data_IF_711658121092
#
_entry.id   IF_711658121092
#
_cell.length_a   1.000
_cell.length_b   1.000
_cell.length_c   1.000
_cell.angle_alpha   90.00
_cell.angle_beta   90.00
_cell.angle_gamma   90.00
#
_symmetry.space_group_name_H-M   'P 1'
#
loop_
_entity.id
_entity.type
_entity.pdbx_description
1 polymer ?
#
# COMPACT_ATOMS: atom_id res chain seq x y z
N UNK A 1 -4.52 -10.29 -14.71
CA UNK A 1 -3.15 -9.94 -14.94
C UNK A 1 -2.27 -10.49 -13.49
N UNK A 2 -1.10 -12.20 -13.59
CA UNK A 2 -0.77 -12.42 -12.86
C UNK A 2 1.02 -11.55 -12.46
N UNK A 3 0.65 -10.60 -11.51
CA UNK A 3 2.08 -10.09 -10.91
C UNK A 3 3.06 -10.54 -10.40
N UNK A 4 2.03 -11.86 -10.11
CA UNK A 4 3.52 -12.28 -9.12
C UNK A 4 4.77 -12.92 -10.14
N UNK A 5 4.50 -12.75 -11.30
CA UNK A 5 5.89 -13.21 -12.50
C UNK A 5 6.85 -11.88 -12.36
N UNK A 6 6.36 -11.03 -12.00
CA UNK A 6 7.17 -9.79 -12.16
C UNK A 6 8.50 -9.87 -11.34
N UNK A 7 9.43 -9.31 -11.67
CA UNK A 7 10.83 -9.25 -10.70
C UNK A 7 10.42 -8.23 -9.82
N UNK A 8 10.86 -8.90 -8.60
CA UNK A 8 11.40 -8.27 -7.94
C UNK A 8 12.24 -7.15 -7.51
N UNK A 9 12.01 -5.78 -7.60
CA UNK A 9 12.85 -5.22 -7.75
C UNK A 9 13.55 -4.77 -6.08
N UNK A 10 12.56 -4.30 -5.04
CA UNK A 10 12.28 -4.02 -3.75
C UNK A 10 11.46 -4.96 -2.93
N UNK A 11 11.43 -5.23 -1.71
CA UNK A 11 10.53 -5.83 -0.93
C UNK A 11 11.28 -5.95 0.71
N UNK A 12 10.35 -5.16 1.47
CA UNK A 12 10.46 -4.83 2.92
C UNK A 12 10.25 -6.01 3.66
N UNK A 13 10.67 -6.48 4.71
CA UNK A 13 10.44 -8.45 5.14
C UNK A 13 9.13 -7.70 6.05
N UNK A 14 8.33 -8.70 6.48
CA UNK A 14 7.22 -8.58 7.14
C UNK A 14 7.26 -8.11 8.54
N UNK A 15 6.46 -7.12 8.65
CA UNK A 15 6.34 -6.34 9.87
C UNK A 15 5.52 -7.38 10.43
N UNK A 16 5.35 -7.09 11.90
CA UNK A 16 4.91 -8.12 12.88
C UNK A 16 3.80 -6.66 13.59
N UNK A 17 2.52 -6.97 13.31
CA UNK A 17 1.70 -6.34 13.87
C UNK A 17 -0.07 -6.97 13.87
N UNK A 18 -0.87 -6.36 14.59
CA UNK A 18 -2.34 -6.63 14.40
C UNK A 18 -3.16 -5.69 13.86
N UNK A 19 -3.43 -6.58 12.43
CA UNK A 19 -4.47 -5.37 11.58
C UNK A 19 -5.45 -4.67 11.95
N UNK A 20 -6.09 -4.50 13.40
CA UNK A 20 -7.09 -3.83 14.13
C UNK A 20 -5.82 -2.53 14.42
N UNK A 21 -4.79 -2.11 14.48
CA UNK A 21 -3.94 -1.42 15.09
C UNK A 21 -3.01 -0.91 14.33
N UNK A 22 -3.27 0.01 13.38
CA UNK A 22 -3.13 -0.08 12.16
C UNK A 22 -3.85 2.15 12.22
N UNK A 23 -3.02 2.60 11.32
CA UNK A 23 -3.49 4.10 10.83
C UNK A 23 -3.31 4.64 9.12
N UNK A 24 -3.95 5.38 8.86
CA UNK A 24 -3.98 6.07 7.97
C UNK A 24 -3.03 7.02 7.70
N UNK A 25 -1.52 7.21 7.42
CA UNK A 25 -1.11 8.30 6.91
C UNK A 25 -0.99 8.95 5.68
N UNK A 26 -1.25 10.12 6.02
CA UNK A 26 -0.96 10.94 5.40
C UNK A 26 0.24 11.23 4.85
N UNK A 27 0.50 11.75 3.47
CA UNK A 27 2.17 11.40 3.01
C UNK A 27 3.00 13.38 1.98
N UNK A 28 1.07 13.64 1.89
CA UNK A 28 1.31 15.23 1.11
C UNK A 28 1.40 15.99 2.48
N UNK A 29 2.20 17.49 1.65
CA UNK A 29 2.73 18.44 3.04
C UNK A 29 1.57 19.24 2.12
N UNK A 30 1.51 20.54 3.52
CA UNK A 30 0.25 21.57 2.98
C UNK A 30 1.14 22.38 1.61
N UNK A 31 0.25 22.61 0.36
CA UNK A 31 -0.06 22.74 -0.97
C UNK A 31 0.97 22.24 -2.11
N UNK A 32 0.54 20.93 -1.67
CA UNK A 32 1.17 19.76 -2.39
C UNK A 32 -0.35 18.52 -2.88
N UNK A 33 -0.62 19.01 -4.37
CA UNK A 33 -1.82 17.90 -4.49
C UNK A 33 -1.76 17.22 -5.10
N UNK A 34 -0.90 16.34 -5.06
CA UNK A 34 0.37 15.49 -5.45
C UNK A 34 1.89 14.92 -5.95
N UNK A 35 2.22 13.86 -5.44
CA UNK A 35 3.75 13.95 -5.74
C UNK A 35 3.90 12.60 -6.63
N UNK A 36 5.19 12.68 -7.25
CA UNK A 36 5.92 11.10 -8.00
C UNK A 36 6.15 10.37 -6.45
N UNK A 37 6.09 8.51 -7.53
CA UNK A 37 5.79 7.49 -6.54
C UNK A 37 7.37 7.46 -5.67
N UNK A 38 8.54 7.54 -6.48
CA UNK A 38 9.66 7.94 -5.56
C UNK A 38 9.95 8.63 -4.52
N UNK A 39 9.14 9.76 -4.33
CA UNK A 39 9.19 11.00 -3.33
C UNK A 39 8.15 10.31 -2.22
N UNK A 40 7.15 9.74 -2.62
CA UNK A 40 5.64 8.75 -1.79
C UNK A 40 6.90 7.57 -1.02
N UNK A 41 7.89 6.95 -1.75
CA UNK A 41 8.59 5.99 -0.87
C UNK A 41 9.26 6.80 0.03
N UNK A 42 10.35 7.48 -0.59
CA UNK A 42 11.27 8.33 0.65
C UNK A 42 10.37 8.74 1.60
N UNK A 43 9.46 9.43 1.89
CA UNK A 43 8.25 10.06 2.87
C UNK A 43 7.79 8.93 3.63
N UNK A 44 7.30 7.63 2.38
CA UNK A 44 6.92 6.21 3.67
C UNK A 44 8.22 6.29 4.80
N UNK A 45 9.10 5.93 3.68
CA UNK A 45 10.07 5.33 5.23
C UNK A 45 10.46 6.41 6.54
N UNK A 46 10.17 7.76 6.08
CA UNK A 46 10.34 8.87 7.05
C UNK A 46 9.71 8.95 8.01
N UNK A 47 8.30 8.56 7.73
CA UNK A 47 7.12 8.23 8.31
C UNK A 47 6.82 6.80 9.66
N UNK A 48 7.78 5.89 8.82
CA UNK A 48 7.31 4.30 9.34
C UNK A 48 5.90 3.77 8.62
N UNK A 49 6.16 4.25 7.67
CA UNK A 49 4.62 3.56 7.01
C UNK A 49 5.38 2.88 5.53
N UNK A 50 6.49 1.93 5.72
CA UNK A 50 7.07 1.72 4.48
C UNK A 50 6.65 -0.15 4.23
N UNK A 51 5.43 -0.42 4.42
CA UNK A 51 5.07 -1.96 4.18
C UNK A 51 5.66 -2.72 3.15
N UNK A 52 5.70 -3.90 2.81
CA UNK A 52 5.64 -4.43 1.90
C UNK A 52 4.58 -5.91 1.27
N UNK A 53 5.24 -6.64 0.23
CA UNK A 53 4.45 -7.18 0.04
C UNK A 53 3.84 -8.21 0.86
N UNK A 54 4.05 -8.82 1.85
CA UNK A 54 3.96 -9.95 3.20
C UNK A 54 2.74 -9.34 3.71
N UNK A 55 3.30 -7.73 4.40
CA UNK A 55 2.61 -6.71 4.96
C UNK A 55 1.02 -6.68 4.61
N UNK A 56 1.23 -6.31 3.00
CA UNK A 56 0.27 -6.45 2.05
C UNK A 56 -1.02 -7.54 2.04
N UNK A 57 -0.70 -8.66 2.26
CA UNK A 57 -1.08 -9.72 1.85
C UNK A 57 -1.72 -10.11 3.04
N UNK A 58 -1.14 -9.71 3.92
CA UNK A 58 -1.57 -10.21 5.56
C UNK A 58 -2.85 -9.35 6.08
N UNK A 59 -2.76 -8.20 5.32
CA UNK A 59 -4.01 -7.19 5.56
C UNK A 59 -5.19 -7.70 4.66
N UNK A 60 -4.76 -8.06 3.13
CA UNK A 60 -5.72 -8.41 2.23
C UNK A 60 -6.97 -9.52 3.24
N UNK A 61 -5.81 -10.48 3.67
CA UNK A 61 -6.85 -11.75 4.20
C UNK A 61 -7.92 -11.32 5.72
N UNK A 62 -7.15 -9.93 6.18
CA UNK A 62 -7.36 -9.66 7.51
C UNK A 62 -8.46 -8.53 7.30
N UNK A 63 -9.12 -8.03 6.24
CA UNK A 63 -9.56 -7.11 6.42
C UNK A 63 -11.12 -7.12 6.37
N UNK A 64 -11.52 -8.08 6.88
CA UNK A 64 -12.55 -7.54 8.25
C UNK A 64 -12.09 -7.32 9.47
N UNK A 65 -10.84 -6.70 9.85
CA UNK A 65 -10.51 -6.07 10.44
C UNK A 65 -10.08 -4.57 10.36
N UNK A 66 -9.94 -4.60 9.24
CA UNK A 66 -10.03 -2.58 9.14
C UNK A 66 -10.94 -2.22 9.07
N UNK A 67 -10.64 -0.84 10.10
CA UNK A 67 -11.59 0.51 10.42
C UNK A 67 -12.19 0.80 8.93
N UNK A 68 -13.17 1.16 9.14
CA UNK A 68 -14.13 1.62 8.34
C UNK A 68 -13.93 3.32 7.44
N UNK A 69 -13.15 3.59 8.08
CA UNK A 69 -12.18 4.48 7.65
C UNK A 69 -11.76 4.74 5.88
N UNK A 70 -11.14 2.94 6.06
CA UNK A 70 -10.35 2.93 5.68
C UNK A 70 -10.80 2.58 3.85
N UNK A 71 -11.76 2.34 4.49
CA UNK A 71 -12.69 2.01 2.40
C UNK A 71 -12.88 3.09 1.45
N UNK A 72 -12.81 4.04 2.37
CA UNK A 72 -12.74 5.59 1.23
C UNK A 72 -11.20 5.89 0.66
N UNK A 73 -9.85 4.84 1.07
CA UNK A 73 -8.73 5.53 0.30
C UNK A 73 -8.32 3.97 -0.18
N UNK A 74 -7.26 4.49 -1.16
CA UNK A 74 -6.15 3.60 -2.00
C UNK A 74 -5.20 3.46 -1.13
N UNK A 75 -4.79 2.41 -0.57
CA UNK A 75 -3.66 1.80 0.57
C UNK A 75 -2.92 1.12 -0.45
N UNK A 76 -1.30 2.12 0.12
CA UNK A 76 0.07 2.29 -1.00
C UNK A 76 0.91 1.34 0.16
N UNK A 77 1.56 0.45 -0.70
CA UNK A 77 2.42 -0.29 -0.04
C UNK A 77 3.76 -0.23 -0.62
N UNK A 78 4.44 0.96 -0.37
CA UNK A 78 5.95 1.25 -1.03
C UNK A 78 7.22 0.41 -0.18
N UNK A 79 7.29 -0.30 0.03
CA UNK A 79 8.03 -1.08 0.89
C UNK A 79 8.26 -2.04 -0.36
N UNK A 80 7.41 -2.21 -1.50
CA UNK A 80 7.66 -2.85 -2.57
C UNK A 80 7.48 -2.40 -3.98
N UNK A 81 8.80 -2.67 -4.37
CA UNK A 81 9.22 -2.52 -5.50
C UNK A 81 8.87 -3.22 -7.02
N UNK A 82 7.92 -3.28 -7.73
CA UNK A 82 8.18 -4.95 -8.83
C UNK A 82 8.47 -4.08 -10.03
N UNK A 83 9.33 -5.03 -11.39
CA UNK A 83 9.28 -4.49 -12.57
C UNK A 83 8.36 -5.54 -13.29
N UNK A 84 7.58 -5.18 -14.15
CA UNK A 84 6.62 -5.12 -15.09
C UNK A 84 7.69 -5.97 -16.02
N UNK A 85 6.96 -6.64 -17.41
CA UNK A 85 7.41 -7.34 -18.54
C UNK A 85 8.04 -5.75 -19.20
N UNK A 86 7.24 -5.05 -19.29
CA UNK A 86 8.00 -4.13 -20.20
C UNK A 86 8.80 -2.91 -19.68
N UNK A 87 9.28 -3.54 -18.35
CA UNK A 87 10.12 -2.98 -17.49
C UNK A 87 10.11 -1.55 -16.67
N UNK A 88 8.41 -1.51 -16.25
CA UNK A 88 7.90 -0.26 -15.59
C UNK A 88 8.06 -0.72 -14.12
N UNK A 89 8.96 0.59 -13.64
CA UNK A 89 8.43 0.15 -11.86
C UNK A 89 7.52 0.37 -11.34
N UNK A 90 6.53 -0.29 -10.55
CA UNK A 90 5.03 -0.77 -10.18
C UNK A 90 5.31 -0.41 -8.59
N UNK A 91 4.03 -0.37 -7.62
CA UNK A 91 3.95 -0.24 -6.59
C UNK A 91 2.72 -0.81 -5.95
N UNK A 92 2.37 -1.76 -5.28
CA UNK A 92 0.98 -2.54 -4.92
C UNK A 92 0.55 -1.48 -3.94
N UNK A 93 -1.20 -1.67 -4.71
CA UNK A 93 -1.92 -0.80 -3.83
C UNK A 93 -3.25 -2.05 -3.47
N UNK A 94 -3.83 -1.84 -2.18
CA UNK A 94 -5.08 -2.45 -1.81
C UNK A 94 -6.13 -1.91 -2.05
N UNK A 95 -7.31 -1.84 -3.03
CA UNK A 95 -8.40 -1.39 -3.22
C UNK A 95 -9.58 -1.59 -2.93
N UNK A 96 -10.37 -1.08 -2.40
CA UNK A 96 -11.94 -1.93 -2.00
C UNK A 96 -12.80 -1.67 -3.31
N UNK A 97 -12.91 -2.87 -3.83
CA UNK A 97 -14.12 -2.71 -4.60
C UNK A 97 -15.57 -1.84 -4.11
N UNK A 98 -16.47 -0.99 -5.42
CA UNK A 98 -17.59 -0.48 -5.43
C UNK A 98 -18.57 -2.23 -4.72
N UNK A 99 -19.43 -1.69 -3.80
CA UNK A 99 -20.43 -2.79 -3.54
C UNK A 99 -21.24 -3.80 -4.64
N UNK A 100 -20.95 -5.02 -4.50
CA UNK A 100 -21.52 -5.84 -5.85
C UNK A 100 -20.96 -6.07 -6.74
N UNK A 101 -19.64 -5.14 -7.20
CA UNK A 101 -18.66 -5.22 -8.40
C UNK A 101 -17.78 -6.89 -8.53
N UNK A 102 -17.30 -7.25 -7.05
CA UNK A 102 -16.49 -8.32 -7.34
C UNK A 102 -16.81 -9.18 -6.19
N UNK A 103 -16.78 -10.85 -5.76
CA UNK A 103 -16.65 -11.42 -4.83
C UNK A 103 -16.34 -11.16 -3.78
N UNK A 104 -14.61 -10.44 -3.89
CA UNK A 104 -13.83 -10.04 -2.36
C UNK A 104 -14.27 -8.30 -2.64
N UNK A 105 -14.13 -7.82 -1.16
CA UNK A 105 -14.54 -6.41 -1.08
C UNK A 105 -13.13 -5.70 -1.20
N UNK A 106 -11.62 -6.19 -0.92
CA UNK A 106 -10.81 -5.56 -1.56
C UNK A 106 -9.58 -6.51 -2.72
N UNK A 107 -9.42 -6.13 -3.12
CA UNK A 107 -8.08 -6.69 -4.40
C UNK A 107 -7.13 -6.01 -4.24
N UNK A 108 -6.12 -6.85 -5.30
CA UNK A 108 -4.91 -6.30 -5.23
C UNK A 108 -4.87 -5.59 -6.30
N UNK A 109 -4.15 -4.27 -6.67
CA UNK A 109 -3.94 -3.26 -8.08
C UNK A 109 -2.56 -3.13 -7.61
N UNK A 110 -2.10 -1.97 -9.04
CA UNK A 110 -0.45 -1.88 -8.74
C UNK A 110 -0.90 -0.82 -10.00
N UNK A 111 0.06 0.54 -9.49
CA UNK A 111 0.13 1.63 -9.93
C UNK A 111 1.90 1.47 -10.18
N UNK A 112 2.44 2.73 -11.42
CA UNK A 112 3.44 2.63 -11.86
C UNK A 112 3.85 3.65 -10.65
N UNK A 113 5.75 3.40 -10.27
CA UNK A 113 6.09 4.30 -9.56
C UNK A 113 6.25 5.73 -9.99
N UNK A 114 6.17 6.05 -11.54
CA UNK A 114 6.22 7.09 -12.23
C UNK A 114 5.32 8.09 -11.91
N UNK A 115 3.93 7.37 -11.50
CA UNK A 115 2.76 7.90 -11.74
C UNK A 115 2.27 9.11 -10.37
N UNK A 116 1.96 9.67 -10.69
CA UNK A 116 1.24 10.64 -9.43
C UNK A 116 0.46 10.07 -8.37
N UNK A 117 0.59 10.59 -7.13
CA UNK A 117 -0.20 9.82 -5.91
C UNK A 117 -0.63 11.22 -5.66
N UNK A 118 -2.24 11.09 -4.79
CA UNK A 118 -2.49 11.91 -4.29
C UNK A 118 -3.07 11.83 -3.33
N UNK A 119 -4.62 12.92 -2.96
CA UNK A 119 -5.09 13.07 -1.44
C UNK A 119 -5.76 11.99 -1.11
N UNK A 120 -6.20 11.35 -2.29
CA UNK A 120 -7.39 9.58 -1.90
C UNK A 120 -6.09 8.24 -1.36
N UNK A 121 -4.94 8.58 -1.93
CA UNK A 121 -4.14 7.67 -1.71
C UNK A 121 -3.56 7.49 -0.66
N UNK A 122 -3.42 6.40 0.75
CA UNK A 122 -2.98 6.64 2.32
C UNK A 122 -1.77 5.45 2.47
N UNK A 123 -0.61 5.43 2.98
CA UNK A 123 0.24 4.66 3.80
C UNK A 123 -0.72 4.13 4.49
N UNK A 124 -0.52 3.00 5.17
CA UNK A 124 -0.76 1.85 5.98
C UNK A 124 0.73 2.16 6.80
N UNK A 125 0.46 2.51 8.40
CA UNK A 125 1.06 2.43 9.39
C UNK A 125 0.58 1.32 10.59
N UNK A 126 1.58 0.41 11.49
CA UNK A 126 1.00 0.12 12.49
C UNK A 126 1.34 1.31 13.70
N UNK A 127 0.39 1.46 14.59
CA UNK A 127 0.55 1.89 15.98
C UNK A 127 0.75 1.11 16.85
N UNK A 128 1.37 -0.15 16.85
CA UNK A 128 1.89 -0.65 18.26
C UNK A 128 2.53 -1.92 17.03
N UNK A 129 3.95 -1.91 17.19
CA UNK A 129 4.58 -3.64 16.84
C UNK A 129 4.81 -4.28 17.97
N UNK A 130 4.27 -5.45 17.66
CA UNK A 130 4.66 -6.58 18.68
C UNK A 130 6.45 -7.18 18.70
N UNK A 131 6.71 -7.25 20.05
CA UNK A 131 8.41 -7.54 19.95
C UNK A 131 7.89 -9.24 19.60
N UNK A 132 9.12 -9.70 18.51
CA UNK A 132 9.03 -11.18 18.63
C UNK A 132 9.17 -11.53 20.04
#
# INVERSE_FOLDING_TARGET
MNWQNWHTVEDVELTVFHASKLELVPFLKSNEDKIVGEELRRRARELNANLGVNDMWYLLDNTYLLPREFNEHCLVFPGCVRKDFDGNLMMLILVRAGRGVFEKEWYVSFRRLDSAWGGSDRLVRPTAYYSS
#
